data_IF_361914255463
#
_entry.id   IF_361914255463
#
_cell.length_a   1.000
_cell.length_b   1.000
_cell.length_c   1.000
_cell.angle_alpha   90.00
_cell.angle_beta   90.00
_cell.angle_gamma   90.00
#
_symmetry.space_group_name_H-M   'P 1'
#
loop_
_entity.id
_entity.type
_entity.pdbx_description
1 polymer ?
#
# COMPACT_ATOMS: atom_id res chain seq x y z
N UNK A 1 -48.32 75.69 11.38
CA UNK A 1 -48.05 74.49 10.77
C UNK A 1 -46.65 74.10 10.70
N UNK A 2 -46.35 73.71 11.74
CA UNK A 2 -44.70 72.86 11.81
C UNK A 2 -44.70 71.28 10.91
N UNK A 3 -44.36 71.62 9.76
CA UNK A 3 -44.06 70.07 8.95
C UNK A 3 -42.93 69.73 9.27
N UNK A 4 -42.27 69.20 10.34
CA UNK A 4 -41.54 67.49 10.54
C UNK A 4 -40.81 66.98 9.44
N UNK A 5 -39.38 67.46 8.58
CA UNK A 5 -38.95 66.70 7.84
C UNK A 5 -38.60 65.68 8.29
N UNK A 6 -39.10 64.43 7.90
CA UNK A 6 -37.95 63.23 7.72
C UNK A 6 -36.92 63.46 7.17
N UNK A 7 -35.65 63.05 8.11
CA UNK A 7 -34.66 62.90 7.60
C UNK A 7 -34.19 60.82 7.53
N UNK A 8 -34.19 60.77 6.33
CA UNK A 8 -33.42 59.27 6.45
C UNK A 8 -32.11 58.79 5.82
N UNK A 9 -31.52 58.37 6.72
CA UNK A 9 -29.58 58.37 7.03
C UNK A 9 -29.69 56.89 6.04
N UNK A 10 -29.44 56.78 5.16
CA UNK A 10 -28.79 55.78 4.43
C UNK A 10 -26.99 55.49 4.66
N UNK A 11 -26.73 54.67 5.67
CA UNK A 11 -25.33 53.97 5.42
C UNK A 11 -25.24 53.05 4.75
N UNK A 12 -24.59 53.13 3.78
CA UNK A 12 -23.81 52.03 2.75
C UNK A 12 -22.74 51.42 3.43
N UNK A 13 -23.22 50.31 3.95
CA UNK A 13 -21.71 49.43 4.64
C UNK A 13 -21.57 48.38 3.18
N UNK A 14 -20.26 49.08 3.05
CA UNK A 14 -19.71 48.48 1.84
C UNK A 14 -19.11 47.72 2.77
N UNK A 15 -19.53 45.95 2.29
CA UNK A 15 -19.32 44.94 2.75
C UNK A 15 -18.42 44.18 1.61
N UNK A 16 -17.55 44.62 1.58
CA UNK A 16 -16.50 44.00 0.45
C UNK A 16 -16.71 41.94 0.19
N UNK A 17 -17.69 41.65 -0.35
CA UNK A 17 -18.16 40.28 -1.22
C UNK A 17 -16.96 40.47 -1.82
N UNK A 18 -15.78 39.90 -1.45
CA UNK A 18 -15.06 38.43 -2.49
C UNK A 18 -15.65 38.13 -3.21
N UNK A 19 -15.15 38.46 -4.81
CA UNK A 19 -15.94 37.83 -5.85
C UNK A 19 -15.94 36.37 -6.08
N UNK A 20 -17.21 35.60 -5.96
CA UNK A 20 -17.21 34.20 -5.76
C UNK A 20 -15.92 33.40 -6.54
N UNK A 21 -15.73 33.96 -7.83
CA UNK A 21 -14.36 33.34 -8.83
C UNK A 21 -13.26 33.40 -8.11
N UNK A 22 -12.46 34.56 -6.95
CA UNK A 22 -11.54 35.13 -6.46
C UNK A 22 -11.41 33.54 -5.52
N UNK A 23 -12.54 33.16 -4.87
CA UNK A 23 -12.16 32.64 -3.95
C UNK A 23 -12.04 31.13 -4.27
N UNK A 24 -12.44 31.00 -5.90
CA UNK A 24 -12.63 29.72 -6.32
C UNK A 24 -10.89 29.03 -6.85
N UNK A 25 -10.42 30.51 -7.07
CA UNK A 25 -8.91 30.86 -7.93
C UNK A 25 -8.08 30.81 -6.80
N UNK A 26 -8.44 31.00 -5.41
CA UNK A 26 -7.37 30.89 -4.42
C UNK A 26 -7.36 29.41 -4.03
N UNK A 27 -8.70 28.50 -3.78
CA UNK A 27 -8.98 27.27 -4.05
C UNK A 27 -7.80 26.01 -4.21
N UNK A 28 -8.18 26.29 -5.74
CA UNK A 28 -7.16 25.81 -7.20
C UNK A 28 -6.21 26.42 -6.47
N UNK A 29 -5.02 26.82 -6.52
CA UNK A 29 -3.71 27.19 -6.14
C UNK A 29 -3.53 26.55 -4.82
N UNK A 30 -4.02 26.67 -4.05
CA UNK A 30 -3.93 25.84 -2.59
C UNK A 30 -4.23 24.43 -2.35
N UNK A 31 -4.80 23.84 -3.01
CA UNK A 31 -5.45 22.18 -3.30
C UNK A 31 -3.53 21.79 -3.91
N UNK A 32 -3.65 20.48 -3.41
CA UNK A 32 -2.84 19.53 -3.05
C UNK A 32 -3.25 18.80 -4.41
N UNK A 33 -1.42 18.89 -5.44
CA UNK A 33 -2.17 18.50 -6.67
C UNK A 33 -2.86 17.55 -7.39
N UNK A 34 -2.56 16.12 -6.89
CA UNK A 34 -3.66 15.06 -6.74
C UNK A 34 -4.94 15.44 -6.62
N UNK A 35 -5.46 16.23 -5.28
CA UNK A 35 -7.07 16.46 -5.21
C UNK A 35 -7.45 17.46 -6.06
N UNK A 36 -6.49 18.49 -6.85
CA UNK A 36 -6.50 19.76 -8.13
C UNK A 36 -7.06 18.45 -9.58
N UNK A 37 -6.10 17.17 -9.43
CA UNK A 37 -6.55 16.55 -10.50
C UNK A 37 -7.46 16.07 -10.68
N UNK A 38 -8.24 15.09 -9.26
CA UNK A 38 -9.48 14.96 -9.03
C UNK A 38 -11.01 15.47 -9.28
N UNK A 39 -10.66 16.86 -9.11
CA UNK A 39 -11.85 18.27 -8.99
C UNK A 39 -11.93 18.30 -10.55
N UNK A 40 -10.53 18.79 -11.52
CA UNK A 40 -10.47 18.69 -12.92
C UNK A 40 -11.22 17.50 -13.52
N UNK A 41 -10.87 16.35 -13.26
CA UNK A 41 -11.32 14.94 -13.29
C UNK A 41 -12.98 14.71 -13.23
N UNK A 42 -13.74 15.22 -12.45
CA UNK A 42 -15.01 15.58 -11.95
C UNK A 42 -15.75 16.50 -12.98
N UNK A 43 -15.02 17.69 -12.74
CA UNK A 43 -15.42 19.00 -13.82
C UNK A 43 -15.20 18.50 -15.40
N UNK A 44 -14.37 17.65 -15.74
CA UNK A 44 -14.70 17.27 -17.21
C UNK A 44 -15.54 16.02 -17.53
N UNK A 45 -16.07 15.53 -16.64
CA UNK A 45 -17.44 14.38 -16.61
C UNK A 45 -18.71 15.25 -16.63
N UNK A 46 -18.40 16.39 -15.91
CA UNK A 46 -19.70 16.93 -15.91
C UNK A 46 -19.67 18.44 -16.97
N UNK A 47 -19.01 18.50 -17.93
CA UNK A 47 -18.58 19.92 -18.55
C UNK A 47 -17.73 19.26 -19.78
N UNK A 48 -19.14 19.03 -21.03
CA UNK A 48 -19.26 18.46 -22.00
C UNK A 48 -17.47 19.82 -22.94
N UNK A 49 -17.45 20.43 -22.64
CA UNK A 49 -16.59 21.41 -22.96
C UNK A 49 -14.91 21.49 -22.60
N UNK A 50 -14.41 21.09 -22.13
CA UNK A 50 -13.11 20.56 -21.55
C UNK A 50 -12.88 19.19 -21.87
N UNK A 51 -11.81 19.38 -22.64
CA UNK A 51 -11.17 18.57 -23.61
C UNK A 51 -9.45 18.39 -22.73
N UNK A 52 -8.78 17.47 -22.13
CA UNK A 52 -7.50 17.46 -22.00
C UNK A 52 -6.61 17.36 -23.19
N UNK A 53 -5.69 17.84 -23.75
CA UNK A 53 -4.44 17.98 -24.89
C UNK A 53 -4.20 16.96 -24.66
N UNK A 54 -3.94 15.98 -25.34
CA UNK A 54 -2.83 14.54 -25.13
C UNK A 54 -1.41 15.78 -25.77
N UNK A 55 -0.16 15.73 -25.19
CA UNK A 55 0.82 16.24 -25.00
C UNK A 55 1.44 16.36 -26.46
N UNK A 56 1.64 17.67 -27.02
CA UNK A 56 1.45 17.77 -28.46
C UNK A 56 3.47 17.37 -28.78
N UNK A 57 3.78 16.03 -29.34
CA UNK A 57 4.44 15.29 -29.87
C UNK A 57 3.92 14.78 -30.60
N UNK A 58 2.96 14.94 -31.23
CA UNK A 58 2.13 14.14 -32.66
C UNK A 58 1.48 15.37 -33.57
N UNK A 59 2.02 16.55 -34.04
CA UNK A 59 1.63 17.59 -35.12
C UNK A 59 1.23 16.29 -36.49
N UNK A 60 -0.20 16.00 -36.42
CA UNK A 60 -1.61 17.48 -37.62
C UNK A 60 -2.31 16.67 -38.11
N UNK A 61 -3.87 17.25 -37.84
CA UNK A 61 -4.76 17.51 -38.42
C UNK A 61 -5.16 16.47 -39.68
N UNK A 62 -6.94 15.58 -39.72
CA UNK A 62 -7.75 16.07 -40.64
C UNK A 62 -7.81 16.07 -41.68
N UNK A 63 -8.87 15.15 -42.88
CA UNK A 63 -10.02 15.11 -42.99
C UNK A 63 -10.01 14.19 -44.39
N UNK A 64 -11.34 13.49 -44.47
CA UNK A 64 -12.29 13.12 -45.28
C UNK A 64 -12.22 12.48 -47.31
N UNK A 65 -12.05 11.44 -47.27
CA UNK A 65 -13.10 10.75 -48.38
C UNK A 65 -12.78 10.82 -49.75
N UNK A 66 -12.52 9.08 -49.89
CA UNK A 66 -13.10 8.64 -51.39
C UNK A 66 -12.64 8.89 -52.50
N UNK A 67 -11.99 8.22 -53.09
CA UNK A 67 -11.39 7.19 -54.29
C UNK A 67 -10.84 5.62 -54.30
N UNK A 68 -11.93 4.92 -54.37
CA UNK A 68 -11.15 3.21 -54.08
C UNK A 68 -10.83 2.61 -54.96
N UNK A 69 -9.04 2.51 -55.13
CA UNK A 69 -8.82 0.99 -55.94
C UNK A 69 -7.51 1.08 -57.04
N UNK A 70 -7.37 2.49 -56.93
CA UNK A 70 -5.74 2.75 -58.14
C UNK A 70 -5.04 3.15 -57.36
N UNK A 71 -4.82 4.41 -56.24
CA UNK A 71 -4.31 4.92 -55.14
C UNK A 71 -3.40 3.65 -53.80
N UNK A 72 -4.41 2.86 -53.61
CA UNK A 72 -3.64 1.90 -52.70
C UNK A 72 -2.90 1.13 -53.38
N UNK A 73 -2.74 0.45 -54.67
CA UNK A 73 -1.62 -0.11 -55.47
C UNK A 73 -0.33 0.91 -55.07
N UNK A 74 -0.14 2.33 -55.81
CA UNK A 74 0.67 3.29 -55.35
C UNK A 74 1.51 3.60 -54.41
N UNK A 75 0.06 3.77 -53.03
CA UNK A 75 0.68 3.97 -51.79
C UNK A 75 1.46 2.70 -51.40
N UNK A 76 0.97 1.50 -51.65
CA UNK A 76 1.47 0.06 -51.33
C UNK A 76 3.28 0.17 -51.94
N UNK A 77 3.32 0.26 -52.95
CA UNK A 77 4.52 0.50 -53.64
C UNK A 77 5.51 1.76 -52.75
N UNK A 78 4.76 3.13 -52.61
CA UNK A 78 5.61 3.50 -51.56
C UNK A 78 5.46 3.69 -50.31
N UNK A 79 5.06 2.57 -49.76
CA UNK A 79 5.41 1.89 -48.59
C UNK A 79 5.91 0.83 -48.46
N UNK A 80 6.36 0.17 -49.40
CA UNK A 80 7.25 -0.69 -49.44
C UNK A 80 8.73 -0.53 -49.69
N UNK A 81 9.02 0.51 -50.43
CA UNK A 81 10.07 1.58 -50.78
C UNK A 81 10.29 2.30 -49.37
N UNK A 82 9.33 2.71 -48.55
CA UNK A 82 9.53 3.07 -47.26
C UNK A 82 9.75 2.29 -46.24
N UNK A 83 9.52 1.08 -46.27
CA UNK A 83 10.04 -0.15 -45.52
C UNK A 83 11.45 -0.80 -46.00
N UNK A 84 11.73 -0.15 -46.91
CA UNK A 84 13.34 -0.61 -46.94
C UNK A 84 14.10 0.77 -47.34
N UNK A 85 13.51 1.68 -46.94
CA UNK A 85 13.96 2.97 -46.50
C UNK A 85 14.26 3.18 -44.78
N UNK A 86 13.71 2.68 -44.26
CA UNK A 86 13.19 2.38 -42.95
C UNK A 86 14.44 1.09 -42.25
N UNK A 87 14.46 0.43 -43.44
CA UNK A 87 15.08 -0.87 -43.13
C UNK A 87 16.36 -0.52 -43.35
N UNK A 88 17.27 0.49 -44.21
CA UNK A 88 18.26 0.50 -44.53
C UNK A 88 19.07 1.93 -43.34
N UNK A 89 17.71 2.82 -43.01
CA UNK A 89 17.87 3.47 -41.90
C UNK A 89 18.19 2.82 -40.82
N UNK A 90 17.99 1.74 -40.12
CA UNK A 90 17.26 1.03 -39.09
C UNK A 90 18.81 0.57 -39.01
N UNK A 91 19.31 -0.24 -40.32
CA UNK A 91 20.86 -1.41 -40.44
C UNK A 91 21.91 0.04 -40.11
N UNK A 92 21.64 1.37 -40.96
CA UNK A 92 22.35 2.63 -40.47
C UNK A 92 22.56 2.76 -39.06
N UNK A 93 21.61 2.99 -38.50
CA UNK A 93 21.29 3.09 -37.08
C UNK A 93 21.76 1.93 -35.99
N UNK A 94 22.77 0.73 -36.44
CA UNK A 94 23.14 -0.05 -35.85
C UNK A 94 24.16 0.49 -34.61
N UNK A 95 24.56 1.94 -34.38
CA UNK A 95 24.82 2.76 -33.60
C UNK A 95 23.66 3.00 -32.02
N UNK A 96 22.58 2.81 -32.01
CA UNK A 96 21.36 2.69 -31.40
C UNK A 96 21.34 1.44 -30.81
N UNK A 97 21.50 0.33 -30.74
CA UNK A 97 21.51 -0.76 -29.77
C UNK A 97 22.63 0.04 -28.50
N UNK A 98 23.29 0.98 -28.33
CA UNK A 98 23.76 1.23 -26.97
C UNK A 98 23.24 1.96 -26.11
N UNK A 99 22.13 2.77 -26.77
CA UNK A 99 21.42 3.30 -25.40
C UNK A 99 20.04 2.41 -25.54
N UNK A 100 19.57 1.63 -26.46
CA UNK A 100 18.90 0.23 -25.81
C UNK A 100 19.35 -0.89 -24.58
N UNK A 101 20.48 -0.96 -24.79
CA UNK A 101 21.40 -1.62 -23.50
C UNK A 101 21.38 -1.61 -22.48
N UNK A 102 21.90 -0.11 -21.97
CA UNK A 102 21.87 1.25 -20.91
C UNK A 102 20.70 1.33 -20.55
N UNK A 103 19.27 1.19 -21.42
CA UNK A 103 17.77 1.47 -21.15
C UNK A 103 17.27 0.27 -20.54
N UNK A 104 17.69 -0.64 -21.43
CA UNK A 104 16.96 -1.79 -20.81
C UNK A 104 18.09 -2.28 -19.17
N UNK A 105 19.39 -2.21 -19.32
CA UNK A 105 19.98 -2.09 -18.25
C UNK A 105 19.61 -1.59 -17.17
N UNK A 106 18.97 -0.50 -17.13
CA UNK A 106 18.31 0.82 -16.01
C UNK A 106 17.10 0.23 -15.80
N UNK A 107 16.38 -0.70 -16.87
CA UNK A 107 14.88 -1.09 -16.07
C UNK A 107 15.34 -2.37 -15.44
N UNK A 108 16.19 -3.37 -16.19
CA UNK A 108 16.71 -4.45 -15.21
C UNK A 108 17.16 -4.22 -13.82
N UNK A 109 18.20 -2.93 -13.79
CA UNK A 109 18.60 -2.76 -12.28
C UNK A 109 17.68 -1.89 -11.22
N UNK A 110 16.21 -1.11 -12.13
CA UNK A 110 15.02 -1.44 -11.33
C UNK A 110 14.43 -2.42 -10.91
N UNK A 111 14.19 -3.50 -12.09
CA UNK A 111 13.46 -4.53 -11.43
C UNK A 111 14.12 -5.47 -10.39
N UNK A 112 15.78 -5.70 -10.40
CA UNK A 112 16.10 -6.36 -9.66
C UNK A 112 16.64 -5.12 -8.33
N UNK A 113 16.40 -4.06 -8.37
CA UNK A 113 16.38 -3.08 -7.22
C UNK A 113 15.45 -2.93 -6.56
N UNK A 114 13.78 -3.50 -6.95
CA UNK A 114 12.50 -3.73 -6.09
C UNK A 114 12.72 -4.62 -5.11
N UNK A 115 13.65 -4.52 -3.96
CA UNK A 115 13.68 -5.37 -2.90
C UNK A 115 12.46 -6.03 -2.54
N UNK A 116 11.75 -7.07 -2.89
CA UNK A 116 10.80 -7.61 -2.38
C UNK A 116 11.21 -8.00 -0.89
N UNK A 117 10.55 -7.47 0.12
CA UNK A 117 10.34 -8.42 1.27
C UNK A 117 9.39 -9.37 1.17
N UNK A 118 10.47 -10.93 1.68
CA UNK A 118 9.14 -11.60 1.68
C UNK A 118 8.10 -11.86 2.59
N UNK A 119 6.55 -12.16 2.56
CA UNK A 119 5.48 -11.88 3.26
C UNK A 119 5.76 -12.98 4.15
N UNK A 120 4.87 -13.10 5.27
CA UNK A 120 4.87 -13.68 6.22
C UNK A 120 4.45 -15.39 6.07
N UNK A 121 3.58 -14.49 4.91
CA UNK A 121 2.64 -16.69 4.43
C UNK A 121 3.47 -16.60 3.36
N UNK A 122 4.70 -16.45 2.70
CA UNK A 122 5.72 -16.73 2.27
C UNK A 122 6.33 -17.70 3.16
N UNK A 123 7.34 -17.01 3.69
CA UNK A 123 8.06 -17.24 5.21
C UNK A 123 7.45 -18.81 5.68
N UNK A 124 6.33 -18.85 5.82
CA UNK A 124 5.19 -20.36 6.47
C UNK A 124 5.56 -21.17 5.87
N UNK A 125 5.01 -20.71 4.14
CA UNK A 125 5.18 -22.20 3.20
C UNK A 125 6.33 -22.44 3.47
N UNK A 126 7.72 -21.47 2.85
CA UNK A 126 8.95 -22.05 2.94
C UNK A 126 9.07 -23.05 4.36
N UNK A 127 8.77 -23.02 5.00
CA UNK A 127 9.06 -23.56 6.15
C UNK A 127 8.25 -24.99 6.60
N UNK A 128 7.09 -24.76 5.91
CA UNK A 128 6.32 -25.97 5.39
C UNK A 128 6.59 -26.58 4.30
N UNK A 129 7.37 -25.93 3.59
CA UNK A 129 7.85 -26.94 2.49
C UNK A 129 9.12 -27.92 3.06
N UNK A 130 9.47 -27.36 3.85
CA UNK A 130 10.90 -28.03 4.54
C UNK A 130 10.29 -29.37 5.50
N UNK A 131 8.72 -29.02 5.97
CA UNK A 131 8.58 -30.28 6.61
C UNK A 131 8.01 -31.72 5.95
N UNK A 132 8.20 -32.94 6.07
CA UNK A 132 8.34 -33.95 5.58
C UNK A 132 6.31 -34.24 6.01
N UNK A 133 5.37 -33.64 5.31
CA UNK A 133 4.14 -34.11 5.75
C UNK A 133 3.53 -35.22 4.43
N UNK A 134 2.32 -35.75 4.96
CA UNK A 134 1.09 -36.29 3.94
C UNK A 134 0.63 -34.79 3.02
N UNK A 135 0.01 -35.73 1.68
CA UNK A 135 -0.81 -34.32 0.60
C UNK A 135 -1.98 -33.94 1.58
N UNK A 136 -2.45 -34.75 2.67
CA UNK A 136 -3.93 -34.00 2.87
C UNK A 136 -3.21 -33.42 4.16
N UNK A 137 -2.24 -33.81 5.22
CA UNK A 137 -1.89 -32.84 6.20
C UNK A 137 -1.42 -31.28 5.63
N UNK A 138 -0.78 -31.76 4.61
CA UNK A 138 -0.12 -30.26 3.94
C UNK A 138 -1.06 -29.36 3.42
N UNK A 139 -2.09 -30.02 2.70
CA UNK A 139 -3.27 -29.52 2.27
C UNK A 139 -3.89 -28.58 3.83
N UNK A 140 -3.92 -29.24 4.79
CA UNK A 140 -4.63 -28.46 5.80
C UNK A 140 -4.15 -27.69 6.34
N UNK A 141 -2.32 -28.03 6.29
CA UNK A 141 -1.80 -26.67 6.87
C UNK A 141 -1.57 -25.56 6.36
N UNK A 142 -1.49 -25.61 4.41
CA UNK A 142 -1.72 -24.74 3.79
C UNK A 142 -3.23 -23.66 3.68
N UNK A 143 -4.01 -24.59 4.08
CA UNK A 143 -5.42 -23.65 4.36
C UNK A 143 -5.04 -23.18 5.60
N UNK A 144 -4.65 -23.16 6.81
CA UNK A 144 -4.21 -22.83 8.21
C UNK A 144 -3.40 -21.44 7.65
N UNK A 145 -2.43 -21.80 7.34
CA UNK A 145 -1.26 -20.25 6.87
C UNK A 145 -2.01 -19.09 5.99
N UNK A 146 -2.98 -19.81 5.00
CA UNK A 146 -3.86 -18.90 4.44
C UNK A 146 -4.98 -18.26 4.98
N UNK A 147 -5.21 -18.59 6.39
CA UNK A 147 -6.48 -18.36 7.15
C UNK A 147 -5.40 -17.33 8.36
N UNK A 148 -4.27 -17.22 7.99
CA UNK A 148 -3.03 -16.11 9.18
C UNK A 148 -3.49 -14.53 8.57
N UNK A 149 -3.62 -13.85 9.69
CA UNK A 149 -3.24 -12.61 9.07
C UNK A 149 -2.07 -12.08 9.10
N UNK A 150 -1.73 -10.67 8.68
CA UNK A 150 -0.56 -10.19 8.46
C UNK A 150 0.14 -9.54 10.19
N UNK A 151 -0.65 -9.77 10.87
CA UNK A 151 -0.76 -9.70 12.30
C UNK A 151 0.10 -11.18 12.91
N UNK A 152 -0.18 -12.11 12.05
CA UNK A 152 0.30 -13.33 12.78
C UNK A 152 -0.55 -14.09 13.71
N UNK A 153 -1.91 -13.99 13.45
CA UNK A 153 -3.39 -14.45 14.18
C UNK A 153 -3.96 -15.26 13.13
N UNK A 154 -4.58 -16.25 14.14
CA UNK A 154 -5.52 -16.81 12.97
C UNK A 154 -6.62 -16.43 13.05
N UNK A 155 -7.41 -15.78 11.39
CA UNK A 155 -8.75 -15.18 11.66
C UNK A 155 -9.93 -16.40 11.99
N UNK A 156 -10.21 -17.62 11.48
CA UNK A 156 -11.07 -18.36 11.39
C UNK A 156 -11.03 -19.77 12.58
N UNK A 157 -11.83 -20.20 13.47
CA UNK A 157 -11.73 -21.60 14.32
C UNK A 157 -11.49 -22.93 13.19
N UNK A 158 -10.59 -23.51 13.57
CA UNK A 158 -10.07 -25.32 13.45
C UNK A 158 -12.16 -25.62 12.86
N UNK A 159 -12.73 -25.69 13.70
CA UNK A 159 -14.09 -25.81 13.61
C UNK A 159 -15.14 -25.34 12.47
N UNK A 160 -14.73 -24.58 12.15
CA UNK A 160 -14.95 -23.67 11.02
C UNK A 160 -14.59 -23.77 9.49
N UNK A 161 -13.13 -24.62 9.81
CA UNK A 161 -12.07 -24.68 8.68
C UNK A 161 -12.93 -26.20 8.55
N UNK A 162 -13.21 -27.15 9.46
CA UNK A 162 -13.11 -28.64 9.43
C UNK A 162 -14.94 -28.37 8.59
N UNK A 163 -15.77 -27.79 8.65
CA UNK A 163 -17.22 -27.84 8.03
C UNK A 163 -16.44 -27.43 6.38
N UNK A 164 -15.90 -25.84 6.52
CA UNK A 164 -15.95 -25.30 4.89
C UNK A 164 -15.04 -27.00 4.26
N UNK A 165 -14.30 -27.58 4.69
CA UNK A 165 -13.30 -28.20 3.90
C UNK A 165 -13.85 -29.82 3.97
N UNK A 166 -14.84 -30.26 4.91
CA UNK A 166 -15.02 -31.57 5.50
C UNK A 166 -13.86 -33.05 5.63
N UNK A 167 -12.87 -31.97 5.85
CA UNK A 167 -11.77 -32.34 6.93
C UNK A 167 -11.95 -32.45 8.29
N UNK A 168 -11.42 -33.76 9.22
CA UNK A 168 -11.88 -33.48 10.35
C UNK A 168 -11.21 -32.61 11.67
N UNK A 169 -12.04 -32.09 12.36
CA UNK A 169 -11.09 -31.04 13.15
C UNK A 169 -9.96 -31.54 13.74
N UNK A 170 -9.85 -32.48 14.52
CA UNK A 170 -8.45 -33.40 14.70
C UNK A 170 -7.49 -32.93 13.83
N UNK A 171 -7.68 -33.26 12.81
CA UNK A 171 -6.54 -33.10 11.72
C UNK A 171 -6.21 -31.95 11.79
N UNK A 172 -7.01 -30.78 11.73
CA UNK A 172 -6.76 -29.16 12.11
C UNK A 172 -6.01 -28.59 13.14
N UNK A 173 -6.31 -29.02 14.55
CA UNK A 173 -5.74 -29.08 15.73
C UNK A 173 -4.12 -29.62 15.44
N UNK A 174 -3.52 -30.56 15.54
CA UNK A 174 -3.29 -31.50 14.86
C UNK A 174 -1.96 -30.34 14.35
N UNK A 175 -2.31 -30.29 13.16
CA UNK A 175 -1.40 -28.87 11.95
C UNK A 175 -1.39 -27.81 12.45
N UNK A 176 -2.35 -27.21 13.58
CA UNK A 176 -2.05 -25.69 13.78
C UNK A 176 -1.17 -26.14 14.73
N UNK A 177 -0.63 -27.01 15.86
CA UNK A 177 0.19 -27.21 17.04
C UNK A 177 1.61 -27.51 16.18
N UNK A 178 1.53 -27.42 14.91
CA UNK A 178 3.19 -27.68 14.47
C UNK A 178 3.32 -26.47 13.58
N UNK A 179 1.87 -25.51 12.77
CA UNK A 179 2.30 -24.33 12.26
C UNK A 179 2.42 -23.27 13.48
N UNK A 180 2.40 -23.31 14.60
CA UNK A 180 2.57 -22.53 16.24
C UNK A 180 4.19 -22.78 16.43
N UNK A 181 4.81 -23.95 16.26
CA UNK A 181 5.71 -24.10 16.33
C UNK A 181 6.95 -23.60 15.04
N UNK A 182 6.52 -22.50 13.91
CA UNK A 182 7.12 -22.21 13.15
C UNK A 182 8.09 -20.63 13.81
N UNK A 183 8.90 -20.12 12.50
CA UNK A 183 9.17 -18.73 12.95
C UNK A 183 8.06 -18.11 11.91
N UNK A 184 7.89 -16.87 12.75
CA UNK A 184 8.49 -16.07 14.34
C UNK A 184 7.32 -16.81 15.16
N UNK A 185 8.06 -17.02 16.66
CA UNK A 185 7.23 -17.78 18.22
C UNK A 185 5.24 -17.06 17.63
N UNK A 186 4.72 -17.60 18.18
CA UNK A 186 3.25 -17.04 18.56
C UNK A 186 2.94 -17.01 17.27
N UNK A 187 3.05 -17.57 15.91
CA UNK A 187 2.22 -17.31 14.93
C UNK A 187 1.18 -18.56 14.88
N UNK A 188 -0.27 -17.84 14.24
CA UNK A 188 -1.06 -19.30 14.53
C UNK A 188 -1.63 -18.85 15.65
N UNK A 189 -1.74 -18.00 16.73
CA UNK A 189 -2.39 -17.99 17.98
C UNK A 189 -3.97 -17.65 17.30
N UNK A 190 -4.68 -18.12 18.39
CA UNK A 190 -6.36 -17.30 17.91
C UNK A 190 -6.79 -16.03 18.79
N UNK A 191 -5.64 -15.53 19.99
CA UNK A 191 -5.86 -14.63 20.21
C UNK A 191 -4.45 -14.09 20.93
N UNK A 192 -4.20 -12.72 21.38
CA UNK A 192 -2.79 -12.26 22.28
C UNK A 192 -2.39 -13.16 22.92
N UNK A 193 -3.42 -13.61 23.85
CA UNK A 193 -2.96 -14.99 25.17
C UNK A 193 -2.52 -15.78 24.74
N UNK A 194 -2.78 -16.17 23.76
CA UNK A 194 -2.66 -17.65 23.43
C UNK A 194 -1.27 -17.34 22.97
N UNK A 195 -0.93 -16.23 22.37
CA UNK A 195 0.71 -15.84 21.44
C UNK A 195 1.65 -15.97 22.21
N UNK A 196 1.44 -15.05 23.38
CA UNK A 196 2.07 -15.08 24.65
C UNK A 196 2.37 -16.30 24.99
N UNK A 197 1.53 -16.91 25.16
CA UNK A 197 1.62 -18.35 26.13
C UNK A 197 2.69 -19.20 25.12
N UNK A 198 2.21 -19.45 23.91
CA UNK A 198 3.28 -19.95 23.13
C UNK A 198 4.68 -19.59 23.00
N UNK A 199 5.39 -18.17 22.39
CA UNK A 199 5.86 -17.36 23.38
C UNK A 199 6.70 -17.60 24.46
N UNK A 200 6.15 -18.13 25.44
CA UNK A 200 6.62 -18.07 26.49
C UNK A 200 6.93 -19.99 26.75
N UNK A 201 6.49 -20.76 25.98
CA UNK A 201 6.69 -21.97 26.02
C UNK A 201 7.88 -22.35 25.43
N UNK A 202 8.20 -21.72 24.14
CA UNK A 202 9.33 -21.95 23.76
C UNK A 202 10.29 -21.27 24.11
N UNK A 203 10.84 -20.38 24.77
CA UNK A 203 11.53 -19.70 25.85
C UNK A 203 11.80 -20.80 26.96
N UNK A 204 11.18 -22.08 26.98
CA UNK A 204 11.49 -22.86 28.22
C UNK A 204 10.67 -22.49 29.56
N UNK A 205 9.81 -21.28 29.23
CA UNK A 205 9.50 -20.52 30.49
C UNK A 205 7.77 -20.66 30.80
N UNK A 206 7.48 -22.34 30.45
CA UNK A 206 6.34 -22.97 30.42
C UNK A 206 5.97 -22.56 31.77
N UNK A 207 6.40 -22.86 32.80
CA UNK A 207 6.22 -23.24 34.43
C UNK A 207 6.31 -21.92 35.19
N UNK A 208 6.42 -20.88 34.53
CA UNK A 208 6.84 -19.35 35.26
C UNK A 208 6.06 -19.14 35.52
N UNK A 209 6.35 -17.79 36.36
CA UNK A 209 5.00 -16.89 37.29
C UNK A 209 4.40 -16.40 36.41
N UNK A 210 5.04 -15.69 34.99
CA UNK A 210 4.31 -15.07 34.10
C UNK A 210 3.32 -15.74 33.30
N UNK A 211 3.95 -16.97 32.82
CA UNK A 211 2.83 -18.11 32.24
C UNK A 211 1.89 -18.18 32.97
N UNK A 212 1.62 -18.33 34.30
CA UNK A 212 0.40 -18.44 35.14
C UNK A 212 -0.32 -17.17 35.14
N UNK A 213 0.38 -16.13 35.21
CA UNK A 213 -0.54 -14.41 35.29
C UNK A 213 -0.65 -14.19 33.52
N UNK A 214 -0.50 -14.73 33.11
CA UNK A 214 -1.17 -14.56 31.21
C UNK A 214 -2.53 -15.69 31.32
N UNK A 215 -1.96 -16.78 31.61
CA UNK A 215 -2.87 -18.03 31.52
C UNK A 215 -4.46 -17.38 32.41
N UNK A 216 -4.08 -16.89 33.89
CA UNK A 216 -5.39 -16.68 34.92
C UNK A 216 -5.81 -14.76 34.15
N UNK A 217 -4.75 -14.27 34.23
CA UNK A 217 -4.83 -12.71 34.44
C UNK A 217 -5.24 -11.69 33.45
N UNK A 218 -5.03 -12.22 32.61
CA UNK A 218 -4.63 -11.07 31.35
C UNK A 218 -5.98 -10.19 31.20
N UNK A 219 -7.00 -10.17 31.46
CA UNK A 219 -7.81 -9.05 31.01
C UNK A 219 -7.47 -8.24 32.64
N UNK A 220 -6.82 -8.53 34.08
CA UNK A 220 -6.27 -7.68 34.56
C UNK A 220 -5.20 -7.23 34.65
N UNK A 221 -4.04 -7.64 34.06
CA UNK A 221 -3.03 -7.34 33.25
C UNK A 221 -2.47 -6.13 32.12
N UNK A 222 -3.98 -6.74 31.67
CA UNK A 222 -4.13 -5.33 30.46
C UNK A 222 -4.57 -4.24 31.03
N UNK A 223 -5.39 -4.25 32.39
CA UNK A 223 -6.23 -2.83 32.75
C UNK A 223 -4.83 -2.48 33.98
N UNK A 224 -3.57 -3.06 34.22
CA UNK A 224 -2.76 -3.21 34.75
C UNK A 224 -2.95 -2.78 36.13
N UNK A 225 -3.96 -3.97 37.12
CA UNK A 225 -4.44 -4.22 38.30
C UNK A 225 -3.45 -4.73 39.06
N UNK A 226 -2.30 -4.66 39.16
CA UNK A 226 -1.20 -5.40 39.62
C UNK A 226 -1.44 -5.89 41.33
N UNK A 227 -2.07 -4.82 41.98
CA UNK A 227 -2.43 -5.15 43.37
C UNK A 227 -3.52 -7.00 43.52
N UNK A 228 -4.40 -6.46 42.38
CA UNK A 228 -5.27 -7.64 42.34
C UNK A 228 -4.58 -9.30 41.93
N UNK A 229 -4.12 -9.45 40.81
CA UNK A 229 -3.27 -10.38 40.73
C UNK A 229 -2.15 -10.91 41.83
N UNK A 230 -2.06 -9.70 42.57
CA UNK A 230 -0.80 -10.16 43.33
C UNK A 230 -1.40 -10.57 44.68
N UNK A 231 -2.23 -10.71 44.99
CA UNK A 231 -3.66 -10.66 46.53
C UNK A 231 -4.03 -12.68 45.74
N UNK A 232 -4.42 -12.56 44.78
CA UNK A 232 -4.99 -13.86 43.60
C UNK A 232 -3.91 -14.96 43.93
N UNK A 233 -2.62 -14.88 43.85
CA UNK A 233 -1.90 -15.36 43.15
C UNK A 233 -0.59 -15.62 44.10
N UNK A 234 -0.89 -14.80 45.25
CA UNK A 234 -0.21 -14.53 46.78
C UNK A 234 1.01 -14.25 46.38
N UNK A 235 1.59 -13.44 45.82
CA UNK A 235 3.22 -12.90 45.29
C UNK A 235 2.77 -11.29 45.93
N UNK A 236 4.14 -10.72 45.61
CA UNK A 236 4.28 -9.46 45.89
C UNK A 236 3.94 -8.80 45.10
N UNK A 237 3.24 -7.53 45.01
CA UNK A 237 3.57 -6.47 44.13
C UNK A 237 4.22 -5.93 43.24
N UNK A 238 5.45 -6.11 43.76
CA UNK A 238 7.23 -5.69 43.07
C UNK A 238 7.37 -7.53 42.39
N UNK A 239 6.87 -8.00 42.71
CA UNK A 239 7.14 -9.61 41.52
C UNK A 239 5.98 -9.50 40.38
N UNK A 240 4.71 -8.70 40.74
CA UNK A 240 3.93 -8.70 39.77
C UNK A 240 4.31 -8.00 38.64
N UNK A 241 4.45 -6.97 38.82
CA UNK A 241 5.65 -5.96 38.33
C UNK A 241 6.87 -6.12 37.13
N UNK A 242 7.80 -6.83 37.81
CA UNK A 242 8.49 -7.11 37.68
C UNK A 242 8.18 -8.80 36.23
N UNK A 243 7.35 -9.39 36.37
CA UNK A 243 6.64 -9.96 35.67
C UNK A 243 5.99 -9.91 34.18
N UNK A 244 5.02 -8.26 34.92
CA UNK A 244 4.82 -7.42 33.76
C UNK A 244 6.13 -6.98 32.67
N UNK A 245 6.98 -6.37 32.96
CA UNK A 245 7.52 -5.83 32.69
C UNK A 245 8.34 -6.78 31.80
N UNK A 246 8.62 -8.59 32.26
CA UNK A 246 9.00 -9.58 31.28
C UNK A 246 8.12 -9.86 30.43
N UNK A 247 6.67 -9.42 30.52
CA UNK A 247 5.93 -9.72 29.37
C UNK A 247 5.81 -8.83 28.54
N UNK A 248 6.32 -7.33 29.17
CA UNK A 248 6.16 -6.32 28.18
C UNK A 248 7.82 -6.33 27.08
N UNK A 249 8.17 -7.22 27.28
CA UNK A 249 9.48 -7.87 26.19
C UNK A 249 9.42 -8.56 25.17
N UNK A 250 8.04 -9.34 25.23
CA UNK A 250 7.75 -10.20 24.42
C UNK A 250 7.10 -9.85 23.52
N UNK A 251 7.00 -10.31 21.96
CA UNK A 251 6.38 -9.58 20.68
C UNK A 251 4.80 -9.89 20.67
N UNK A 252 3.86 -8.87 21.24
CA UNK A 252 2.76 -8.98 20.76
C UNK A 252 2.14 -9.51 19.39
N UNK A 253 2.94 -9.12 18.27
CA UNK A 253 2.39 -9.16 16.82
C UNK A 253 3.71 -10.04 16.31
N UNK A 254 3.69 -11.28 16.08
CA UNK A 254 4.79 -11.88 15.75
C UNK A 254 5.01 -11.13 13.76
N UNK A 255 3.82 -11.35 13.18
CA UNK A 255 3.55 -10.90 11.99
C UNK A 255 4.42 -9.21 11.48
N UNK A 256 4.55 -8.72 12.71
CA UNK A 256 4.84 -7.37 12.09
C UNK A 256 6.73 -7.25 11.73
N UNK A 257 7.26 -8.31 11.46
CA UNK A 257 8.40 -8.29 11.25
C UNK A 257 8.44 -8.56 9.97
N UNK A 258 7.34 -9.10 8.98
CA UNK A 258 7.03 -9.10 7.93
C UNK A 258 6.20 -8.42 7.36
N UNK A 259 5.59 -7.38 7.60
CA UNK A 259 4.47 -6.06 7.44
C UNK A 259 5.25 -5.12 7.06
N UNK A 260 4.95 -4.81 5.40
CA UNK A 260 5.82 -4.12 4.76
C UNK A 260 5.43 -2.34 5.44
N UNK A 261 6.53 -1.76 5.54
CA UNK A 261 5.82 -0.16 6.03
C UNK A 261 5.16 0.29 4.24
N UNK A 262 4.12 0.78 5.25
CA UNK A 262 3.56 1.66 3.66
C UNK A 262 4.65 2.72 2.89
N UNK A 263 5.36 2.15 1.84
CA UNK A 263 5.89 2.96 0.96
C UNK A 263 5.21 4.12 0.26
N UNK A 264 4.51 5.04 1.21
CA UNK A 264 4.12 6.74 0.51
C UNK A 264 5.64 7.23 -0.10
N UNK A 265 5.50 6.74 -1.43
CA UNK A 265 6.29 7.66 -2.44
C UNK A 265 5.56 9.05 -2.46
N UNK A 266 6.61 9.94 -2.32
CA UNK A 266 6.00 11.24 -2.51
C UNK A 266 6.99 11.61 -3.69
N UNK A 267 6.29 12.09 -4.22
CA UNK A 267 6.95 12.73 -5.53
C UNK A 267 7.17 14.09 -5.66
N UNK A 268 8.21 14.70 -5.28
CA UNK A 268 8.25 16.17 -5.63
C UNK A 268 7.84 17.21 -6.20
N UNK A 269 6.93 17.75 -5.88
CA UNK A 269 6.87 19.23 -7.52
C UNK A 269 8.30 18.97 -7.64
N UNK A 270 9.12 19.55 -7.19
CA UNK A 270 9.84 20.64 -7.63
C UNK A 270 11.88 19.75 -7.45
N UNK A 271 12.14 19.17 -8.34
CA UNK A 271 14.01 18.40 -8.26
C UNK A 271 14.96 19.33 -8.16
N UNK A 272 15.79 19.63 -7.45
CA UNK A 272 17.52 20.31 -8.08
C UNK A 272 17.93 19.14 -7.64
N UNK A 273 18.92 20.02 -8.94
CA UNK A 273 20.03 19.37 -9.89
C UNK A 273 21.26 20.23 -9.14
N UNK A 274 22.42 19.39 -9.69
CA UNK A 274 23.64 20.34 -9.26
C UNK A 274 24.94 19.74 -11.05
N UNK A 275 24.35 20.99 -11.77
CA UNK A 275 24.96 20.95 -12.80
C UNK A 275 26.05 21.23 -12.59
N UNK A 276 27.95 20.82 -13.18
CA UNK A 276 28.74 21.88 -13.41
C UNK A 276 29.09 23.03 -12.36
N UNK A 277 28.69 22.55 -10.97
CA UNK A 277 28.81 23.56 -9.81
C UNK A 277 27.48 24.54 -9.84
N UNK A 278 26.39 24.85 -10.42
CA UNK A 278 25.57 25.79 -10.50
C UNK A 278 23.88 24.64 -10.07
N UNK A 279 23.12 25.38 -9.30
CA UNK A 279 21.50 24.70 -9.21
C UNK A 279 21.11 25.08 -9.83
N UNK A 280 20.50 23.76 -11.35
CA UNK A 280 19.34 24.42 -11.59
C UNK A 280 18.05 22.90 -11.28
N UNK A 281 16.76 24.14 -11.43
CA UNK A 281 15.39 24.00 -10.71
C UNK A 281 14.80 23.11 -11.85
N UNK A 282 14.35 21.91 -11.09
CA UNK A 282 13.25 21.38 -12.36
C UNK A 282 11.77 20.94 -11.82
N UNK A 283 11.00 21.52 -12.15
CA UNK A 283 9.69 21.89 -11.96
C UNK A 283 8.95 20.40 -12.79
N UNK A 284 8.41 19.40 -11.72
CA UNK A 284 8.17 18.18 -12.26
C UNK A 284 6.60 18.70 -12.35
N UNK A 285 6.41 19.07 -13.93
CA UNK A 285 4.71 19.51 -14.37
C UNK A 285 4.20 18.28 -15.28
N UNK A 286 4.87 17.45 -15.55
CA UNK A 286 3.62 16.03 -16.30
C UNK A 286 2.35 15.80 -15.25
N UNK A 287 2.43 16.06 -13.92
CA UNK A 287 1.08 16.43 -13.24
C UNK A 287 0.23 17.71 -13.48
N UNK A 288 0.54 18.76 -14.32
CA UNK A 288 -0.16 19.75 -14.65
C UNK A 288 -0.83 19.32 -15.88
N UNK A 289 -2.22 18.93 -15.69
CA UNK A 289 -3.55 19.38 -16.58
C UNK A 289 -3.38 20.35 -17.60
N UNK A 290 -2.89 20.27 -18.96
CA UNK A 290 -3.46 20.82 -20.35
C UNK A 290 -4.75 20.52 -20.60
N UNK A 291 -5.25 22.12 -20.02
CA UNK A 291 -7.07 22.27 -20.58
C UNK A 291 -7.25 22.89 -21.16
N UNK A 292 -8.31 22.68 -22.13
CA UNK A 292 -8.83 23.96 -23.06
C UNK A 292 -10.38 23.56 -23.00
#
# INVERSE_FOLDING_TARGET
MAAQGMHQSQNLSLQQVLAPQLQQSLLILQAPLLELRNLVQQEMETNPVLEELPNESDSTSSSDSADSDQEFKEEFDKLAKLDDEWRDYMAQSSGFSARAHEDEEKRQFFFDSIATTETLQQHLMSQLNQQMLNAIDRKTAELIIGNVDDNGFLQTTPGEMALNTGIAQEDFEMMLTLIQSFFPPGVGARDLQECLLIQLKRDGRGNSLEYKIISEYMQDLGKRRFPEIARRMGISVEQVQKCANNIAQLEPRPGAVFAEAPQNYVVPDVTIEKINGEYQIILNGEQIPHLR
#
